data_IF_869373732762
#
_entry.id   IF_869373732762
#
_cell.length_a   1.000
_cell.length_b   1.000
_cell.length_c   1.000
_cell.angle_alpha   90.00
_cell.angle_beta   90.00
_cell.angle_gamma   90.00
#
_symmetry.space_group_name_H-M   'P 1'
#
loop_
_entity.id
_entity.type
_entity.pdbx_description
1 polymer ?
#
# COMPACT_ATOMS: atom_id res chain seq x y z
N UNK A 1 42.95 -48.17 -35.47
CA UNK A 1 42.62 -46.82 -35.98
C UNK A 1 41.73 -46.67 -34.29
N UNK A 2 42.01 -45.68 -33.44
CA UNK A 2 41.57 -45.29 -32.42
C UNK A 2 40.54 -44.03 -32.62
N UNK A 3 39.48 -44.17 -32.10
CA UNK A 3 38.40 -43.67 -32.19
C UNK A 3 37.85 -42.18 -31.03
N UNK A 4 38.42 -41.38 -31.06
CA UNK A 4 38.49 -40.49 -29.96
C UNK A 4 36.96 -40.06 -30.27
N UNK A 5 36.59 -39.81 -29.27
CA UNK A 5 34.97 -39.65 -29.49
C UNK A 5 34.82 -38.21 -28.22
N UNK A 6 34.75 -36.86 -28.70
CA UNK A 6 34.79 -35.43 -27.82
C UNK A 6 33.69 -35.18 -27.48
N UNK A 7 33.68 -34.99 -26.55
CA UNK A 7 32.39 -34.92 -25.86
C UNK A 7 32.05 -33.31 -25.30
N UNK A 8 31.26 -33.33 -26.02
CA UNK A 8 30.70 -31.49 -26.09
C UNK A 8 29.86 -31.10 -25.05
N UNK A 9 30.55 -30.69 -23.98
CA UNK A 9 29.78 -30.45 -22.50
C UNK A 9 29.11 -28.96 -23.10
N UNK A 10 27.72 -29.01 -23.33
CA UNK A 10 27.07 -27.75 -23.41
C UNK A 10 26.46 -27.40 -21.73
N UNK A 11 27.48 -26.23 -21.19
CA UNK A 11 26.68 -26.05 -19.85
C UNK A 11 25.57 -24.63 -20.39
N UNK A 12 24.37 -25.44 -19.93
CA UNK A 12 23.22 -24.38 -19.53
C UNK A 12 23.46 -23.65 -18.05
N UNK A 13 23.48 -22.47 -18.65
CA UNK A 13 23.31 -20.97 -17.59
C UNK A 13 21.99 -21.13 -17.62
N UNK A 14 21.66 -21.78 -16.08
CA UNK A 14 20.16 -21.26 -15.86
C UNK A 14 20.35 -19.69 -14.94
N UNK A 15 20.12 -18.84 -15.66
CA UNK A 15 19.26 -17.49 -15.11
C UNK A 15 18.60 -17.97 -14.13
N UNK A 16 19.09 -17.88 -12.59
CA UNK A 16 17.95 -17.87 -11.91
C UNK A 16 16.97 -16.25 -12.03
N UNK A 17 15.94 -16.17 -12.29
CA UNK A 17 15.14 -15.11 -11.95
C UNK A 17 14.52 -15.15 -10.45
N UNK A 18 15.33 -14.29 -9.63
CA UNK A 18 14.69 -13.93 -8.70
C UNK A 18 13.42 -13.26 -8.89
N UNK A 19 12.27 -13.90 -7.90
CA UNK A 19 10.88 -12.83 -8.26
C UNK A 19 11.38 -11.57 -7.76
N UNK A 20 11.07 -10.39 -8.76
CA UNK A 20 11.28 -8.92 -8.20
C UNK A 20 9.89 -8.77 -7.09
N UNK A 21 10.19 -9.07 -6.47
CA UNK A 21 9.48 -8.37 -5.40
C UNK A 21 8.96 -7.05 -5.48
N UNK A 22 7.61 -6.85 -6.20
CA UNK A 22 6.66 -5.50 -7.10
C UNK A 22 6.96 -4.71 -5.41
N UNK A 23 7.80 -4.01 -5.22
CA UNK A 23 7.76 -3.06 -4.34
C UNK A 23 6.73 -1.70 -3.90
N UNK A 24 5.16 -1.84 -4.37
CA UNK A 24 4.27 -1.49 -4.77
C UNK A 24 3.77 0.26 -3.94
N UNK A 25 3.81 -0.18 -2.90
CA UNK A 25 3.87 0.67 -1.98
C UNK A 25 5.03 1.77 -1.36
N UNK A 26 4.44 3.36 -1.21
CA UNK A 26 5.34 4.54 -0.44
C UNK A 26 5.32 4.28 0.73
N UNK A 27 6.34 4.44 1.12
CA UNK A 27 7.01 4.99 2.78
C UNK A 27 7.33 6.26 2.58
N UNK A 28 8.00 6.56 3.88
CA UNK A 28 8.87 7.71 4.47
C UNK A 28 10.23 7.41 4.00
N UNK A 29 10.86 8.21 3.10
CA UNK A 29 11.93 7.82 2.45
C UNK A 29 13.15 9.52 2.64
N UNK A 30 12.76 10.30 2.81
CA UNK A 30 13.27 11.41 3.15
C UNK A 30 12.22 12.56 4.05
N UNK A 31 13.15 12.81 5.87
CA UNK A 31 13.98 12.13 6.37
C UNK A 31 14.00 10.53 6.01
N UNK A 32 14.73 9.81 6.18
CA UNK A 32 14.93 8.30 5.97
C UNK A 32 14.60 7.69 7.68
N UNK A 33 12.71 6.90 7.64
CA UNK A 33 12.61 6.46 8.64
C UNK A 33 13.27 5.01 9.32
N UNK A 34 13.11 4.70 10.29
CA UNK A 34 14.31 3.79 11.07
C UNK A 34 12.90 2.23 10.93
N UNK A 35 13.70 1.14 10.82
CA UNK A 35 12.52 0.32 10.77
C UNK A 35 13.00 -0.89 11.75
N UNK A 36 11.80 -1.51 12.65
CA UNK A 36 12.31 -2.25 13.12
C UNK A 36 13.04 -3.76 12.96
N UNK A 37 12.33 -4.09 11.41
CA UNK A 37 13.06 -5.26 10.71
C UNK A 37 14.82 -4.62 10.38
N UNK A 38 14.97 -3.58 10.43
CA UNK A 38 16.05 -2.77 9.80
C UNK A 38 16.35 -2.93 8.32
N UNK A 39 15.03 -2.80 7.58
CA UNK A 39 14.93 -2.68 6.11
C UNK A 39 13.85 -1.98 5.80
N UNK A 40 13.75 -1.33 4.62
CA UNK A 40 12.18 -0.55 4.59
C UNK A 40 10.82 -1.85 4.21
N UNK A 41 9.86 -1.39 4.78
CA UNK A 41 8.66 -1.67 5.05
C UNK A 41 7.85 -1.45 3.61
N UNK A 42 6.98 -2.02 2.81
CA UNK A 42 6.07 -1.36 1.88
C UNK A 42 4.79 -2.16 2.33
N UNK A 43 4.34 -2.92 3.12
CA UNK A 43 3.13 -3.41 3.30
C UNK A 43 2.11 -2.49 4.59
N UNK A 44 0.68 -2.62 4.09
CA UNK A 44 0.61 -1.79 5.23
C UNK A 44 -0.02 -2.34 6.46
N UNK A 45 -0.03 -2.18 7.49
CA UNK A 45 -0.31 -2.67 8.78
C UNK A 45 -1.47 -3.17 9.80
N UNK A 46 -3.17 -2.87 9.05
CA UNK A 46 -3.95 -2.91 9.03
C UNK A 46 -5.08 -2.53 8.56
N UNK A 47 -6.06 -2.56 8.58
CA UNK A 47 -7.14 -2.51 7.88
C UNK A 47 -8.20 -1.81 8.60
N UNK A 48 -8.72 -0.93 7.60
CA UNK A 48 -9.86 -0.03 8.05
C UNK A 48 -11.20 -0.95 7.05
N UNK A 49 -12.63 -1.40 7.56
CA UNK A 49 -13.58 -1.52 6.59
C UNK A 49 -14.06 -0.65 6.15
N UNK A 50 -14.42 -0.88 4.47
CA UNK A 50 -14.53 0.04 3.81
C UNK A 50 -16.07 0.50 3.36
N UNK A 51 -17.02 -0.15 4.38
CA UNK A 51 -18.49 -0.15 5.13
C UNK A 51 -18.15 0.43 6.11
N UNK A 52 -17.87 1.03 6.49
CA UNK A 52 -17.70 1.69 8.19
C UNK A 52 -19.15 2.80 8.45
N UNK A 53 -19.63 3.35 7.25
CA UNK A 53 -20.88 4.23 6.78
C UNK A 53 -21.91 3.32 6.31
N UNK A 54 -21.64 2.05 5.58
CA UNK A 54 -22.44 1.46 4.93
C UNK A 54 -21.94 0.92 3.59
N UNK A 55 -22.54 0.49 3.06
CA UNK A 55 -21.48 0.00 1.08
C UNK A 55 -21.68 1.46 0.44
N UNK A 56 -20.93 1.22 0.11
CA UNK A 56 -20.44 2.46 -1.33
C UNK A 56 -21.49 2.36 -2.39
N UNK A 57 -22.57 3.59 -2.39
CA UNK A 57 -23.56 3.57 -3.71
C UNK A 57 -22.70 4.12 -5.00
N UNK A 58 -22.39 3.03 -5.68
CA UNK A 58 -21.41 3.28 -6.92
C UNK A 58 -22.43 3.93 -7.96
N UNK A 59 -23.65 4.22 -8.06
CA UNK A 59 -24.36 5.21 -8.71
C UNK A 59 -24.59 6.67 -8.44
N UNK A 60 -24.09 7.17 -7.13
CA UNK A 60 -23.70 8.19 -6.62
C UNK A 60 -22.35 8.21 -6.72
N UNK A 61 -21.22 7.64 -6.50
CA UNK A 61 -20.02 7.93 -6.24
C UNK A 61 -19.35 7.78 -7.32
N UNK A 62 -19.39 6.73 -8.47
CA UNK A 62 -19.16 5.95 -9.35
C UNK A 62 -18.59 4.45 -8.30
N UNK A 63 -17.99 3.63 -9.77
CA UNK A 63 -17.10 2.48 -9.20
C UNK A 63 -15.54 2.65 -9.19
N UNK A 64 -14.97 1.84 -8.23
CA UNK A 64 -13.94 1.47 -8.10
C UNK A 64 -13.24 3.24 -7.15
N UNK A 65 -11.75 2.78 -7.15
CA UNK A 65 -10.39 3.93 -5.79
C UNK A 65 -11.45 5.11 -6.00
N UNK A 66 -11.41 6.14 -7.36
CA UNK A 66 -12.08 6.92 -7.22
C UNK A 66 -13.57 7.24 -6.27
N UNK A 67 -14.54 6.35 -6.82
CA UNK A 67 -15.47 5.87 -6.36
C UNK A 67 -15.16 6.42 -4.52
N UNK A 68 -14.88 5.08 -4.30
CA UNK A 68 -14.47 5.10 -2.93
C UNK A 68 -13.41 6.49 -1.90
N UNK A 69 -12.85 7.02 -2.85
CA UNK A 69 -12.50 8.93 -1.93
C UNK A 69 -13.65 9.57 -2.39
N UNK A 70 -14.55 9.70 -2.99
CA UNK A 70 -16.15 10.24 -3.38
C UNK A 70 -16.36 10.17 -1.89
N UNK A 71 -16.76 9.05 -1.99
CA UNK A 71 -17.60 8.47 -0.26
C UNK A 71 -16.70 8.49 0.85
N UNK A 72 -15.81 8.74 1.03
CA UNK A 72 -14.90 9.12 2.29
C UNK A 72 -14.88 11.20 2.40
N UNK A 73 -14.58 11.23 1.12
CA UNK A 73 -14.65 12.54 1.43
C UNK A 73 -15.94 13.33 1.52
N UNK A 74 -17.05 12.48 1.33
CA UNK A 74 -18.72 13.08 2.06
C UNK A 74 -18.31 12.51 3.38
N UNK A 75 -18.20 11.08 3.31
CA UNK A 75 -18.65 10.39 4.88
C UNK A 75 -17.96 11.07 5.95
N UNK A 76 -16.40 10.93 5.56
CA UNK A 76 -15.68 11.54 7.09
C UNK A 76 -15.74 12.88 7.54
N UNK A 77 -16.35 13.54 7.19
CA UNK A 77 -16.76 15.21 7.89
C UNK A 77 -18.30 15.14 8.75
N UNK A 78 -19.20 13.77 7.94
CA UNK A 78 -20.09 13.27 8.63
C UNK A 78 -19.72 12.61 9.73
N UNK A 79 -19.23 11.93 10.21
CA UNK A 79 -18.74 11.30 11.12
C UNK A 79 -18.43 11.78 12.26
N UNK A 80 -17.86 12.62 12.41
CA UNK A 80 -17.56 13.63 13.78
C UNK A 80 -16.45 13.11 14.25
N UNK A 81 -15.50 12.52 13.82
CA UNK A 81 -14.45 11.73 13.91
C UNK A 81 -13.11 13.16 13.78
N UNK A 82 -12.50 13.49 14.67
CA UNK A 82 -11.45 14.97 14.76
C UNK A 82 -10.57 14.78 13.64
N UNK A 83 -10.41 13.91 13.37
CA UNK A 83 -9.04 13.37 12.32
C UNK A 83 -8.66 12.25 11.52
N UNK A 84 -8.14 12.14 10.74
CA UNK A 84 -8.01 10.40 10.10
C UNK A 84 -6.90 9.89 10.72
N UNK A 85 -6.09 10.45 11.44
CA UNK A 85 -5.42 9.53 12.59
C UNK A 85 -6.79 9.03 12.98
N UNK A 86 -7.46 9.57 14.25
CA UNK A 86 -8.46 9.37 14.59
C UNK A 86 -9.07 8.14 14.61
N UNK A 87 -9.55 8.29 13.42
CA UNK A 87 -10.66 6.95 12.45
C UNK A 87 -9.59 6.29 11.97
N UNK A 88 -8.74 6.14 11.85
CA UNK A 88 -7.72 5.20 11.71
C UNK A 88 -7.22 4.24 12.79
N UNK A 89 -7.21 4.64 13.89
CA UNK A 89 -6.88 4.21 15.60
C UNK A 89 -8.00 3.57 16.16
N UNK A 90 -9.06 4.12 15.65
CA UNK A 90 -10.54 3.35 16.20
C UNK A 90 -10.82 2.50 15.71
N UNK A 91 -10.81 2.42 14.14
CA UNK A 91 -11.55 1.28 13.20
C UNK A 91 -10.55 0.05 12.76
N UNK A 92 -9.04 0.74 12.96
CA UNK A 92 -8.25 -0.62 12.56
C UNK A 92 -8.13 -2.21 12.87
N UNK A 93 -8.05 -2.71 11.94
CA UNK A 93 -7.31 -4.07 12.28
C UNK A 93 -6.28 -4.70 12.05
N UNK A 94 -5.52 -4.82 12.84
CA UNK A 94 -3.86 -5.05 13.19
C UNK A 94 -3.58 -6.34 12.50
N UNK A 95 -2.91 -6.71 11.67
CA UNK A 95 -2.71 -8.24 11.14
C UNK A 95 -1.97 -8.88 11.95
N UNK A 96 -1.14 -8.43 13.29
CA UNK A 96 -0.22 -8.73 13.58
C UNK A 96 -0.59 -7.78 15.06
N UNK A 97 -0.31 -8.53 16.15
CA UNK A 97 0.06 -7.68 17.61
C UNK A 97 1.46 -7.11 17.98
N UNK A 98 2.42 -7.57 17.09
CA UNK A 98 3.77 -7.02 16.84
C UNK A 98 4.41 -5.46 16.53
N UNK A 99 3.22 -5.44 15.95
CA UNK A 99 3.06 -4.03 15.24
C UNK A 99 2.61 -2.72 16.32
N UNK A 100 3.65 -1.89 16.02
CA UNK A 100 2.96 -0.45 16.43
C UNK A 100 1.78 0.03 15.97
N UNK A 101 0.52 0.64 16.75
CA UNK A 101 -0.45 0.79 15.91
C UNK A 101 -0.47 2.32 15.00
N UNK A 102 0.66 2.97 15.58
CA UNK A 102 0.50 4.25 15.17
C UNK A 102 2.07 4.53 14.51
N UNK A 103 3.00 3.91 14.11
CA UNK A 103 4.17 3.92 13.95
C UNK A 103 4.26 2.70 12.99
N UNK A 104 3.74 1.68 13.25
CA UNK A 104 3.52 0.49 12.16
C UNK A 104 5.06 -0.52 12.02
N UNK A 105 5.48 -0.57 10.93
CA UNK A 105 6.83 -1.46 10.90
C UNK A 105 8.26 -0.35 11.26
N UNK A 106 8.11 1.33 11.37
CA UNK A 106 8.83 1.99 11.88
C UNK A 106 9.28 1.81 13.40
N UNK A 107 10.32 2.17 13.79
CA UNK A 107 10.72 2.81 15.16
C UNK A 107 11.65 4.02 15.48
N UNK A 108 11.34 4.76 16.42
CA UNK A 108 11.73 5.82 16.87
C UNK A 108 13.22 5.32 17.52
N UNK A 109 14.24 5.95 16.72
CA UNK A 109 15.86 5.53 16.98
C UNK A 109 16.28 6.54 17.55
N UNK A 110 16.82 7.01 18.84
CA UNK A 110 17.11 7.68 19.16
C UNK A 110 18.81 8.21 19.04
N UNK A 111 19.30 7.20 18.67
CA UNK A 111 20.70 7.53 17.47
C UNK A 111 20.48 7.88 16.38
N UNK A 112 19.45 7.58 15.65
CA UNK A 112 19.18 8.26 14.47
C UNK A 112 18.34 9.29 14.05
N UNK A 113 18.01 9.93 15.04
CA UNK A 113 17.08 11.38 15.12
C UNK A 113 17.28 11.86 13.59
N UNK A 114 16.33 12.87 12.98
CA UNK A 114 16.56 13.43 11.31
C UNK A 114 16.13 15.00 11.74
N UNK A 115 16.45 15.70 10.89
CA UNK A 115 16.22 16.77 11.25
C UNK A 115 14.66 16.80 10.04
N UNK A 116 14.05 17.98 10.36
CA UNK A 116 12.64 18.23 10.11
C UNK A 116 12.98 18.98 8.56
N UNK A 117 13.09 18.15 7.43
CA UNK A 117 13.25 19.18 6.22
C UNK A 117 11.77 20.19 6.02
N UNK A 118 11.43 21.04 5.23
CA UNK A 118 10.20 21.59 4.57
C UNK A 118 9.44 21.05 3.58
N UNK A 119 10.01 19.40 2.86
CA UNK A 119 9.19 19.10 2.40
C UNK A 119 9.96 17.42 2.45
N UNK A 120 8.96 16.69 2.70
CA UNK A 120 8.67 15.12 2.96
C UNK A 120 8.78 14.56 1.53
N UNK A 121 10.01 13.69 1.45
CA UNK A 121 9.81 12.60 0.46
C UNK A 121 8.95 11.29 1.06
N UNK A 122 7.75 10.70 0.23
CA UNK A 122 7.09 9.38 -0.07
C UNK A 122 7.81 8.96 -1.14
N UNK A 123 7.58 7.45 -0.93
CA UNK A 123 7.60 6.71 -2.02
C UNK A 123 8.45 5.23 -2.09
N UNK A 124 8.62 4.70 -3.27
CA UNK A 124 9.57 3.13 -3.22
C UNK A 124 10.79 3.80 -3.92
N UNK A 125 11.90 3.63 -3.50
CA UNK A 125 13.00 4.02 -4.40
C UNK A 125 12.43 5.32 -5.12
N UNK A 126 12.83 5.34 -6.42
CA UNK A 126 12.71 6.32 -7.83
C UNK A 126 10.85 6.61 -8.00
N UNK A 127 10.48 5.43 -7.55
CA UNK A 127 8.75 5.51 -7.20
C UNK A 127 8.59 6.21 -6.91
N UNK A 128 7.99 7.52 -6.56
CA UNK A 128 7.19 8.90 -6.05
C UNK A 128 6.19 8.10 -5.13
N UNK A 129 5.62 8.67 -4.24
CA UNK A 129 4.34 9.08 -3.50
C UNK A 129 3.64 7.87 -3.10
N UNK A 130 2.18 8.19 -2.55
CA UNK A 130 1.45 7.19 -2.09
C UNK A 130 0.79 6.87 -3.87
N UNK A 131 0.41 5.22 -3.88
CA UNK A 131 0.91 4.78 -5.30
C UNK A 131 -0.64 4.66 -4.75
N UNK A 132 -1.88 4.63 -4.68
CA UNK A 132 -3.29 4.32 -4.17
C UNK A 132 -3.88 5.55 -4.10
N UNK A 133 -5.04 5.89 -4.55
CA UNK A 133 -6.13 7.06 -4.16
C UNK A 133 -6.42 6.50 -2.70
N UNK A 134 -6.58 8.21 -1.86
CA UNK A 134 -6.80 8.31 -0.63
C UNK A 134 -6.76 9.13 0.17
N UNK A 135 -7.39 9.35 1.71
CA UNK A 135 -6.62 10.46 2.47
C UNK A 135 -5.49 10.05 2.57
N UNK A 136 -4.74 11.16 3.31
CA UNK A 136 -3.93 11.18 4.46
C UNK A 136 -3.28 12.29 5.25
N UNK A 137 -2.86 12.01 6.38
CA UNK A 137 -2.48 13.48 7.41
C UNK A 137 -1.06 13.26 7.68
N UNK A 138 -0.49 14.26 7.86
CA UNK A 138 0.48 14.22 8.35
C UNK A 138 0.82 15.13 9.52
N UNK A 139 1.45 14.62 10.74
CA UNK A 139 1.55 15.32 11.90
C UNK A 139 2.86 15.39 12.72
N UNK A 140 2.73 16.43 13.42
CA UNK A 140 4.25 16.29 14.10
C UNK A 140 3.83 16.39 15.66
N UNK A 141 4.22 15.35 16.44
CA UNK A 141 3.59 14.69 17.95
C UNK A 141 1.91 14.89 17.70
N UNK A 142 1.17 15.46 18.23
CA UNK A 142 -0.38 15.88 18.96
C UNK A 142 -0.57 17.48 17.81
N UNK A 143 0.10 17.28 16.57
CA UNK A 143 -0.11 18.62 15.96
C UNK A 143 0.00 18.38 14.35
N UNK A 144 -1.27 18.26 13.89
CA UNK A 144 -1.74 18.21 12.68
C UNK A 144 -1.14 19.09 11.65
N UNK A 145 -0.39 19.10 10.60
CA UNK A 145 0.44 19.60 9.59
C UNK A 145 -0.25 20.22 8.51
N UNK A 146 -1.15 18.69 7.87
CA UNK A 146 -2.08 18.54 6.75
C UNK A 146 -2.81 17.81 7.11
N UNK A 147 -4.15 17.55 5.81
CA UNK A 147 -5.00 16.74 5.18
C UNK A 147 -5.51 16.84 3.81
N UNK A 148 -5.44 15.65 2.82
CA UNK A 148 -6.29 15.86 1.66
C UNK A 148 -6.58 14.67 1.38
N UNK A 149 -7.79 14.97 1.07
CA UNK A 149 -8.45 13.75 0.67
C UNK A 149 -8.09 12.88 -0.45
N UNK A 150 -7.10 13.27 -1.24
CA UNK A 150 -6.87 11.93 -2.21
C UNK A 150 -5.02 12.19 -2.35
N UNK A 151 -4.31 11.88 -1.71
CA UNK A 151 -3.05 12.31 -1.56
C UNK A 151 -1.76 11.41 -3.01
N UNK A 152 -2.58 10.71 -3.32
CA UNK A 152 -2.14 9.84 -4.43
C UNK A 152 -1.92 11.18 -5.57
N UNK A 153 -3.16 11.63 -5.58
CA UNK A 153 -3.74 12.68 -6.90
C UNK A 153 -2.91 14.51 -6.21
N UNK A 154 -2.95 14.40 -5.01
CA UNK A 154 -2.56 15.80 -4.61
C UNK A 154 -0.68 15.98 -4.71
N UNK A 155 -0.11 14.60 -4.89
CA UNK A 155 1.47 14.76 -4.54
C UNK A 155 1.86 13.66 -5.21
N UNK A 156 2.07 13.53 -6.74
CA UNK A 156 1.84 12.49 -7.54
C UNK A 156 3.69 12.27 -7.64
N UNK A 157 4.52 13.01 -6.84
CA UNK A 157 5.71 12.76 -6.82
C UNK A 157 6.10 12.11 -5.88
N UNK A 158 5.10 12.06 -4.64
CA UNK A 158 5.59 11.77 -3.38
C UNK A 158 6.28 13.19 -2.54
N UNK A 159 6.22 13.85 -3.27
CA UNK A 159 6.87 15.34 -2.22
C UNK A 159 5.92 16.41 -1.91
N UNK A 160 5.65 16.47 -0.15
CA UNK A 160 4.53 16.58 0.60
C UNK A 160 5.15 17.85 1.22
N UNK A 161 5.11 19.22 0.75
CA UNK A 161 5.67 20.70 1.61
C UNK A 161 4.49 20.11 2.89
N UNK A 162 6.31 20.84 4.23
CA UNK A 162 5.14 20.37 5.76
C UNK A 162 5.94 22.02 6.30
N UNK A 163 4.75 22.59 7.33
CA UNK A 163 5.19 24.14 7.55
C UNK A 163 5.90 23.66 8.86
N UNK A 164 7.03 23.77 8.96
CA UNK A 164 7.85 23.83 9.83
C UNK A 164 8.09 24.14 11.33
N UNK A 165 7.27 25.37 10.61
CA UNK A 165 7.01 25.98 12.28
C UNK A 165 5.79 25.37 13.29
N UNK A 166 5.16 24.23 12.36
CA UNK A 166 4.39 23.75 13.73
C UNK A 166 4.75 22.68 14.40
N UNK A 167 6.05 22.12 14.00
CA UNK A 167 6.75 21.10 14.22
C UNK A 167 7.84 21.53 15.23
N UNK A 168 7.82 22.89 15.88
CA UNK A 168 9.05 23.26 16.73
C UNK A 168 9.00 22.58 17.88
N UNK A 169 10.00 22.34 18.35
CA UNK A 169 10.45 20.97 19.42
C UNK A 169 9.23 19.80 19.32
N UNK A 170 9.15 19.37 18.20
CA UNK A 170 8.52 17.99 18.07
C UNK A 170 9.30 17.16 18.18
N UNK A 171 8.92 15.84 18.99
CA UNK A 171 9.81 14.52 18.96
C UNK A 171 9.82 13.83 17.43
N UNK A 172 8.57 13.73 16.44
CA UNK A 172 7.93 12.83 16.02
C UNK A 172 7.35 13.39 15.11
N UNK A 173 7.84 12.63 13.44
CA UNK A 173 6.89 13.32 12.24
C UNK A 173 6.18 11.67 12.31
N UNK A 174 4.98 11.93 11.78
CA UNK A 174 3.68 10.65 11.64
C UNK A 174 3.51 11.37 10.30
N UNK A 175 2.97 10.29 9.57
CA UNK A 175 2.23 10.09 8.15
C UNK A 175 1.13 9.13 8.80
N UNK A 176 -0.28 9.44 8.18
CA UNK A 176 -1.00 7.88 8.00
C UNK A 176 -1.70 8.35 6.87
N UNK A 177 -1.21 7.83 5.96
CA UNK A 177 -2.55 7.01 5.09
C UNK A 177 -3.20 6.29 4.49
N UNK A 178 -4.67 6.48 4.28
CA UNK A 178 -5.48 5.63 3.91
C UNK A 178 -5.84 5.08 2.41
N UNK A 179 -5.32 3.60 2.18
CA UNK A 179 -5.54 3.78 0.55
C UNK A 179 -6.76 2.69 0.68
N UNK A 180 -7.59 3.75 -0.42
CA UNK A 180 -9.24 3.31 -0.50
C UNK A 180 -9.33 2.23 -2.06
N UNK A 181 -8.49 2.01 -2.43
CA UNK A 181 -8.41 1.18 -3.75
C UNK A 181 -9.09 -0.41 -3.14
N UNK A 182 -9.31 -0.91 -2.28
CA UNK A 182 -10.21 -2.39 -2.17
C UNK A 182 -11.68 -2.50 -1.15
N UNK A 183 -11.62 -2.54 -0.74
CA UNK A 183 -13.04 -2.70 -0.22
C UNK A 183 -12.88 -3.15 1.66
N UNK A 184 -11.51 -3.68 1.80
CA UNK A 184 -10.85 -3.30 3.30
C UNK A 184 -10.14 -2.56 2.62
N UNK A 185 -9.83 -1.01 3.63
CA UNK A 185 -9.06 -0.29 3.19
C UNK A 185 -7.92 -0.76 3.86
N UNK A 186 -6.69 -0.26 3.28
CA UNK A 186 -5.58 -0.27 3.75
C UNK A 186 -4.81 1.01 4.49
N UNK A 187 -3.80 0.52 5.50
CA UNK A 187 -3.03 1.71 6.82
C UNK A 187 -2.24 1.30 5.96
N UNK A 188 -1.20 3.11 5.95
CA UNK A 188 0.03 3.01 5.91
C UNK A 188 0.71 4.15 6.96
N UNK A 189 1.04 3.50 7.82
CA UNK A 189 1.80 4.48 8.78
C UNK A 189 3.36 4.29 8.66
N UNK A 190 3.89 5.25 8.56
CA UNK A 190 5.40 5.48 9.33
C UNK A 190 5.60 6.57 10.26
N UNK A 191 6.86 6.34 10.98
CA UNK A 191 7.56 7.45 11.77
C UNK A 191 8.96 8.27 11.64
N UNK A 192 8.77 8.80 12.22
CA UNK A 192 10.40 9.60 11.67
C UNK A 192 10.84 10.31 13.41
N UNK A 193 11.90 9.43 13.97
CA UNK A 193 12.21 10.62 15.09
C UNK A 193 12.71 11.77 14.38
N UNK A 194 12.59 12.83 15.41
CA UNK A 194 13.45 14.35 15.04
C UNK A 194 13.79 14.91 15.86
N UNK A 195 15.01 15.30 15.20
CA UNK A 195 15.88 16.09 16.39
C UNK A 195 15.32 17.81 16.48
N UNK A 196 15.81 18.05 17.68
CA UNK A 196 15.29 19.08 18.39
C UNK A 196 13.86 19.09 19.38
N UNK A 197 13.88 17.75 19.32
CA UNK A 197 12.40 17.67 20.46
C UNK A 197 12.97 17.83 21.95
N UNK A 198 12.40 18.12 23.44
CA UNK A 198 12.58 18.28 24.29
C UNK A 198 11.85 17.40 25.65
N UNK A 199 10.38 16.47 24.58
CA UNK A 199 9.55 15.62 25.11
C UNK A 199 10.05 14.22 25.32
N UNK A 200 10.00 13.77 26.53
CA UNK A 200 10.24 11.82 26.40
C UNK A 200 9.64 11.42 25.38
N UNK A 201 10.39 10.27 25.01
CA UNK A 201 9.81 9.03 24.02
C UNK A 201 8.56 9.06 24.83
N UNK A 202 7.52 8.58 24.02
CA UNK A 202 5.98 8.26 23.72
C UNK A 202 6.84 6.59 24.64
N UNK A 203 6.86 6.45 25.90
CA UNK A 203 7.23 4.97 26.60
C UNK A 203 6.42 3.82 25.37
N UNK A 204 6.62 3.29 24.82
CA UNK A 204 6.69 2.07 23.82
C UNK A 204 6.82 1.05 25.35
N UNK A 205 5.44 1.15 26.45
CA UNK A 205 4.85 0.45 27.88
C UNK A 205 5.06 -0.96 27.05
N UNK A 206 6.55 -1.68 27.13
CA UNK A 206 7.07 -3.14 27.37
C UNK A 206 5.84 -3.54 28.13
N UNK A 207 4.79 -3.71 28.32
CA UNK A 207 4.30 -5.03 29.11
C UNK A 207 4.66 -5.70 28.77
N UNK A 208 5.48 -6.81 30.18
CA UNK A 208 5.58 -8.55 29.97
C UNK A 208 4.50 -9.03 29.60
N UNK A 209 4.19 -9.90 28.48
CA UNK A 209 3.16 -10.52 28.16
C UNK A 209 3.42 -12.32 28.58
N UNK A 210 2.56 -12.49 29.65
CA UNK A 210 2.23 -14.19 30.11
C UNK A 210 1.12 -14.72 28.88
N UNK A 211 1.98 -15.70 28.79
CA UNK A 211 1.38 -16.30 27.50
C UNK A 211 0.55 -17.52 27.96
N UNK A 212 -0.64 -17.76 27.14
CA UNK A 212 -1.54 -18.92 27.49
C UNK A 212 -1.51 -19.82 25.37
N UNK A 213 -2.03 -21.00 26.00
CA UNK A 213 -0.99 -22.18 24.88
C UNK A 213 -1.59 -22.00 23.94
N UNK A 214 -0.64 -22.39 22.48
CA UNK A 214 -0.99 -22.08 21.03
C UNK A 214 -2.06 -23.28 20.62
N UNK A 215 -2.97 -23.05 20.05
CA UNK A 215 -4.18 -23.95 19.11
C UNK A 215 -3.24 -23.66 17.51
N UNK A 216 -2.75 -24.66 17.16
CA UNK A 216 -2.94 -24.96 15.57
C UNK A 216 -3.89 -24.83 14.92
N UNK A 217 -3.99 -24.16 13.93
CA UNK A 217 -4.82 -24.59 12.93
C UNK A 217 -4.51 -24.37 11.48
N UNK A 218 -4.36 -24.83 10.74
CA UNK A 218 -3.92 -25.12 9.43
C UNK A 218 -4.62 -24.09 8.56
N UNK A 219 -3.26 -23.74 7.33
CA UNK A 219 -4.11 -22.50 6.64
C UNK A 219 -5.03 -23.07 5.55
N UNK A 220 -5.84 -22.13 5.20
CA UNK A 220 -6.82 -22.40 4.48
C UNK A 220 -6.40 -21.61 3.38
N UNK A 221 -6.30 -22.45 2.04
CA UNK A 221 -5.96 -21.59 0.87
C UNK A 221 -7.00 -20.60 0.39
N UNK A 222 -6.80 -19.46 0.16
CA UNK A 222 -7.65 -18.47 -0.30
C UNK A 222 -7.27 -18.18 -2.19
N UNK A 223 -8.56 -18.08 -2.36
CA UNK A 223 -8.51 -17.96 -3.54
C UNK A 223 -7.51 -16.61 -4.75
N UNK A 224 -6.96 -16.83 -5.48
CA UNK A 224 -5.94 -16.35 -6.53
C UNK A 224 -7.18 -15.49 -7.08
N UNK A 225 -7.26 -13.81 -7.06
CA UNK A 225 -7.88 -13.04 -7.91
C UNK A 225 -7.03 -12.67 -8.86
N UNK A 226 -8.11 -13.35 -10.82
CA UNK A 226 -7.16 -13.04 -11.82
C UNK A 226 -7.08 -11.09 -11.94
N UNK A 227 -6.33 -10.55 -11.93
CA UNK A 227 -6.16 -9.68 -12.51
C UNK A 227 -5.33 -10.14 -13.79
N UNK A 228 -5.40 -9.19 -14.85
CA UNK A 228 -4.55 -9.45 -16.26
C UNK A 228 -5.14 -10.62 -17.43
N UNK A 229 -6.22 -10.27 -18.02
CA UNK A 229 -6.60 -10.81 -19.32
C UNK A 229 -6.22 -9.84 -20.13
N UNK A 230 -4.95 -9.86 -20.25
CA UNK A 230 -4.59 -9.25 -22.09
C UNK A 230 -5.00 -9.93 -23.00
N UNK A 231 -5.82 -9.26 -23.79
CA UNK A 231 -6.41 -10.30 -25.00
C UNK A 231 -5.27 -10.83 -25.83
N UNK A 232 -5.55 -12.15 -26.14
CA UNK A 232 -4.61 -12.95 -27.24
C UNK A 232 -5.41 -13.15 -28.47
N UNK A 233 -4.89 -12.60 -29.79
CA UNK A 233 -5.21 -12.58 -31.02
C UNK A 233 -5.95 -13.95 -31.37
N UNK A 234 -7.51 -13.78 -32.03
CA UNK A 234 -8.23 -14.50 -32.53
C UNK A 234 -7.61 -15.52 -33.83
N UNK A 235 -7.64 -17.43 -33.25
CA UNK A 235 -7.40 -17.96 -33.99
C UNK A 235 -8.43 -18.17 -35.42
N UNK A 236 -7.96 -18.13 -36.40
CA UNK A 236 -8.92 -18.23 -37.41
C UNK A 236 -9.87 -19.77 -37.20
N UNK A 237 -11.34 -19.54 -37.59
CA UNK A 237 -11.40 -21.05 -37.28
C UNK A 237 -12.47 -21.40 -39.14
N UNK A 238 -11.78 -22.55 -39.17
CA UNK A 238 -12.31 -23.34 -39.96
C UNK A 238 -14.05 -23.73 -40.23
N UNK A 239 -14.20 -23.39 -41.58
CA UNK A 239 -15.61 -23.98 -41.75
C UNK A 239 -16.49 -24.95 -41.84
N UNK A 240 -17.47 -25.13 -41.40
CA UNK A 240 -18.36 -26.28 -41.74
C UNK A 240 -19.11 -26.34 -42.58
N UNK A 241 -19.45 -27.82 -42.89
CA UNK A 241 -20.35 -28.19 -44.18
C UNK A 241 -21.61 -28.44 -44.48
N UNK A 242 -22.08 -26.67 -45.20
CA UNK A 242 -23.37 -26.74 -46.14
C UNK A 242 -23.99 -27.17 -46.99
N UNK A 243 -25.20 -27.28 -46.18
CA UNK A 243 -26.36 -28.35 -47.20
C UNK A 243 -26.50 -27.83 -48.54
N UNK A 244 -26.26 -28.33 -49.49
CA UNK A 244 -26.18 -28.39 -50.69
C UNK A 244 -28.08 -27.30 -51.26
N UNK A 245 -27.88 -26.09 -52.05
CA UNK A 245 -28.89 -25.84 -52.31
C UNK A 245 -28.66 -25.28 -54.14
N UNK A 246 -29.64 -26.55 -54.52
CA UNK A 246 -30.34 -26.61 -56.23
C UNK A 246 -29.76 -25.54 -57.01
N UNK A 247 -29.62 -25.38 -57.88
CA UNK A 247 -29.69 -24.15 -58.70
C UNK A 247 -30.56 -23.43 -59.48
N UNK A 248 -30.50 -22.07 -59.59
CA UNK A 248 -31.61 -21.85 -60.55
C UNK A 248 -30.82 -20.66 -61.32
N UNK A 249 -31.22 -20.56 -63.23
CA UNK A 249 -30.57 -20.59 -64.07
C UNK A 249 -31.56 -19.05 -64.53
N UNK A 250 -30.27 -18.06 -65.09
CA UNK A 250 -30.75 -17.09 -65.20
C UNK A 250 -30.96 -17.03 -66.71
N UNK A 251 -31.91 -16.44 -67.32
CA UNK A 251 -32.12 -16.36 -68.52
C UNK A 251 -31.94 -14.69 -68.98
N UNK A 252 -31.36 -14.49 -70.32
CA UNK A 252 -31.11 -13.76 -71.55
C UNK A 252 -30.16 -12.66 -70.82
#
# INVERSE_FOLDING_TARGET
MKASSVLSTRTLVLAALAPAVVLGHGYVISPAAQWTEGYPHNGYISEVNGSIWGEIDGFKYGWGPEGAVKFITEKFPESGVASLKDLILENQVMWTSGLDEACGYTKLDEAKRSELPTEMKFGNGDVGGFTHPGPCELWCDDTKLSYDNDCAAKYPSGLVPIDTSKCANANQFTVYWLAVHASMWQVYTNCVYLTGGSGGAATASKAPVSAPAATTAAPVAGDADDEYATGTPAAASTPSPTKKCTAKTRRA
#
